data_IF_379823445019
#
_entry.id   IF_379823445019
#
_cell.length_a   1.000
_cell.length_b   1.000
_cell.length_c   1.000
_cell.angle_alpha   90.00
_cell.angle_beta   90.00
_cell.angle_gamma   90.00
#
_symmetry.space_group_name_H-M   'P 1'
#
loop_
_entity.id
_entity.type
_entity.pdbx_description
1 polymer ?
#
# COMPACT_ATOMS: atom_id res chain seq x y z
N UNK A 1 8.70 4.62 -22.04
CA UNK A 1 8.55 4.93 -20.12
C UNK A 1 7.51 4.86 -19.72
N UNK A 2 6.79 3.60 -19.21
CA UNK A 2 5.43 3.53 -18.60
C UNK A 2 4.99 4.60 -17.67
N UNK A 3 3.89 5.17 -17.83
CA UNK A 3 3.26 6.55 -17.10
C UNK A 3 3.47 6.52 -15.36
N UNK A 4 3.26 5.25 -14.81
CA UNK A 4 3.25 4.93 -13.40
C UNK A 4 5.22 5.49 -13.08
N UNK A 5 6.27 4.68 -14.01
CA UNK A 5 7.25 4.64 -13.36
C UNK A 5 7.76 6.48 -13.27
N UNK A 6 7.48 6.89 -14.32
CA UNK A 6 7.53 8.83 -14.34
C UNK A 6 6.91 9.70 -13.05
N UNK A 7 5.90 8.67 -12.49
CA UNK A 7 5.12 9.10 -11.29
C UNK A 7 6.22 8.89 -10.10
N UNK A 8 7.04 8.20 -10.26
CA UNK A 8 8.01 8.03 -9.05
C UNK A 8 7.46 6.74 -8.25
N UNK A 9 6.44 6.05 -8.74
CA UNK A 9 6.03 4.91 -8.19
C UNK A 9 6.93 3.47 -8.71
N UNK A 10 7.39 2.71 -7.83
CA UNK A 10 8.08 1.65 -7.41
C UNK A 10 7.61 0.88 -8.00
N UNK A 11 7.69 -0.64 -8.36
CA UNK A 11 7.21 -1.51 -9.03
C UNK A 11 6.00 -2.12 -7.97
N UNK A 12 6.78 -1.86 -6.77
CA UNK A 12 6.08 -3.09 -5.81
C UNK A 12 4.91 -2.19 -5.35
N UNK A 13 4.65 -0.94 -5.61
CA UNK A 13 3.16 -0.01 -5.13
C UNK A 13 2.43 -0.30 -6.45
N UNK A 14 3.24 -0.18 -7.65
CA UNK A 14 2.20 -0.35 -8.80
C UNK A 14 1.13 -1.79 -8.59
N UNK A 15 2.04 -2.86 -8.51
CA UNK A 15 1.59 -3.85 -8.51
C UNK A 15 0.67 -4.03 -7.08
N UNK A 16 0.66 -3.35 -5.83
CA UNK A 16 -0.13 -3.19 -4.58
C UNK A 16 -1.10 -2.47 -5.38
N UNK A 17 -1.36 -1.49 -6.09
CA UNK A 17 -2.82 -1.03 -6.75
C UNK A 17 -3.05 -2.25 -7.58
N UNK A 18 -2.39 -2.43 -8.18
CA UNK A 18 -3.24 -3.52 -9.49
C UNK A 18 -3.57 -4.77 -8.77
N UNK A 19 -3.18 -5.13 -7.46
CA UNK A 19 -4.00 -5.95 -6.49
C UNK A 19 -5.32 -5.89 -6.45
N UNK A 20 -4.93 -4.35 -5.80
CA UNK A 20 -6.26 -4.04 -5.04
C UNK A 20 -7.42 -3.83 -6.02
N UNK A 21 -7.46 -3.43 -7.07
CA UNK A 21 -8.49 -3.11 -8.18
C UNK A 21 -8.72 -4.40 -8.62
N UNK A 22 -8.14 -5.64 -8.77
CA UNK A 22 -8.49 -7.52 -9.39
C UNK A 22 -9.42 -7.42 -7.96
N UNK A 23 -9.29 -7.31 -6.85
CA UNK A 23 -10.08 -7.69 -5.69
C UNK A 23 -11.11 -6.98 -5.66
N UNK A 24 -11.07 -5.89 -5.52
CA UNK A 24 -12.86 -5.15 -5.81
C UNK A 24 -13.30 -5.31 -7.31
N UNK A 25 -12.76 -6.23 -8.09
CA UNK A 25 -13.67 -6.08 -9.40
C UNK A 25 -13.69 -7.75 -9.76
N UNK A 26 -13.79 -8.44 -8.53
CA UNK A 26 -13.80 -9.73 -8.24
C UNK A 26 -15.82 -9.71 -8.17
N UNK A 27 -16.56 -10.82 -8.13
CA UNK A 27 -17.77 -11.05 -7.83
C UNK A 27 -18.30 -11.44 -6.71
N UNK A 28 -19.35 -11.05 -6.25
CA UNK A 28 -19.09 -10.81 -4.83
C UNK A 28 -19.43 -12.03 -4.03
N UNK A 29 -19.59 -12.83 -4.49
CA UNK A 29 -19.36 -14.64 -4.10
C UNK A 29 -17.83 -14.52 -3.76
N UNK A 30 -17.27 -14.36 -4.34
CA UNK A 30 -15.56 -14.41 -3.92
C UNK A 30 -14.90 -13.02 -3.42
N UNK A 31 -15.56 -11.71 -3.10
CA UNK A 31 -15.17 -10.94 -2.16
C UNK A 31 -15.33 -10.94 -0.45
N UNK A 32 -15.20 -12.17 -0.19
CA UNK A 32 -15.16 -12.70 1.24
C UNK A 32 -13.95 -11.56 2.19
N UNK A 33 -14.49 -11.63 2.95
CA UNK A 33 -13.55 -10.40 4.19
C UNK A 33 -12.30 -10.79 4.33
N UNK A 34 -11.86 -11.76 3.97
CA UNK A 34 -10.22 -12.35 3.91
C UNK A 34 -9.81 -11.85 2.91
N UNK A 35 -10.18 -11.54 1.68
CA UNK A 35 -9.52 -11.32 0.07
C UNK A 35 -9.88 -9.17 0.52
N UNK A 36 -10.89 -9.08 0.75
CA UNK A 36 -10.89 -7.33 0.51
C UNK A 36 -10.05 -7.00 2.43
N UNK A 37 -9.36 -7.32 3.25
CA UNK A 37 -8.75 -7.33 4.26
C UNK A 37 -7.61 -7.07 4.14
N UNK A 38 -6.97 -7.92 3.51
CA UNK A 38 -5.49 -8.27 2.68
C UNK A 38 -5.09 -6.75 1.78
N UNK A 39 -5.53 -5.38 1.84
CA UNK A 39 -5.48 -4.23 1.60
C UNK A 39 -5.11 -3.36 2.39
N UNK A 40 -5.81 -3.99 3.85
CA UNK A 40 -5.58 -2.91 5.49
C UNK A 40 -4.09 -3.04 5.82
N UNK A 41 -3.52 -1.67 6.06
CA UNK A 41 -2.57 -1.60 6.69
C UNK A 41 -2.27 -0.46 7.90
N UNK A 42 -2.67 -0.67 8.77
CA UNK A 42 -2.51 -0.07 9.73
C UNK A 42 -1.25 0.81 10.59
N UNK A 43 -0.25 -0.27 9.88
CA UNK A 43 0.90 0.34 10.47
C UNK A 43 1.52 1.46 9.90
N UNK A 44 2.66 2.34 11.36
CA UNK A 44 3.08 2.95 11.27
C UNK A 44 4.78 3.49 11.40
N UNK A 45 5.35 4.13 10.28
CA UNK A 45 6.95 4.56 10.62
C UNK A 45 7.17 5.56 11.11
N UNK A 46 8.60 5.91 11.79
CA UNK A 46 8.94 6.72 12.33
C UNK A 46 10.44 6.68 11.66
N UNK A 47 11.12 7.93 11.31
CA UNK A 47 12.29 7.89 10.74
C UNK A 47 12.98 8.39 12.10
N UNK A 48 14.43 7.47 12.05
CA UNK A 48 15.26 7.73 13.22
C UNK A 48 16.28 8.09 12.52
N UNK A 49 17.41 9.42 13.10
CA UNK A 49 18.59 10.06 12.68
C UNK A 49 19.08 10.54 14.08
N UNK A 50 20.09 10.36 13.81
CA UNK A 50 21.39 10.56 15.21
C UNK A 50 20.76 9.95 16.15
N UNK A 51 20.00 9.12 16.39
CA UNK A 51 19.69 7.70 17.33
C UNK A 51 18.11 8.42 18.00
N UNK A 52 18.09 9.51 17.26
CA UNK A 52 16.19 10.29 18.20
C UNK A 52 15.19 10.15 17.07
N UNK A 53 14.03 9.71 17.22
CA UNK A 53 13.38 10.00 16.07
C UNK A 53 12.66 11.10 15.87
N UNK A 54 12.85 11.05 14.48
CA UNK A 54 12.16 12.42 14.05
C UNK A 54 10.71 12.42 13.60
N UNK A 55 10.52 13.11 15.00
CA UNK A 55 8.91 13.30 14.88
C UNK A 55 7.96 12.70 15.15
N UNK A 56 6.78 12.88 14.90
CA UNK A 56 5.60 11.64 15.50
C UNK A 56 5.74 10.73 13.98
N UNK A 57 5.21 9.33 14.22
CA UNK A 57 4.62 8.18 13.33
C UNK A 57 3.49 8.62 12.15
N UNK A 58 4.58 8.36 11.02
CA UNK A 58 3.73 8.59 9.58
C UNK A 58 3.02 7.08 9.36
N UNK A 59 1.75 7.43 8.73
CA UNK A 59 0.97 6.19 8.59
C UNK A 59 2.08 5.19 7.00
N UNK A 60 2.04 4.20 7.18
CA UNK A 60 2.74 3.32 5.83
C UNK A 60 1.40 3.42 4.90
N UNK A 61 1.62 4.49 3.91
CA UNK A 61 1.07 4.21 2.57
C UNK A 61 1.22 3.17 1.08
N UNK A 62 0.66 2.53 0.88
CA UNK A 62 0.90 1.65 0.44
C UNK A 62 1.00 2.16 -1.38
#
# INVERSE_FOLDING_TARGET
MSAWRKAGLTYNAYLSIAAKTVRSALKPEAQTAAVLSRDRVDSKYTRFEKGEPQGDPKPLTN
#
